data_IF_669355677019
#
_entry.id   IF_669355677019
#
_cell.length_a   1.000
_cell.length_b   1.000
_cell.length_c   1.000
_cell.angle_alpha   90.00
_cell.angle_beta   90.00
_cell.angle_gamma   90.00
#
_symmetry.space_group_name_H-M   'P 1'
#
loop_
_entity.id
_entity.type
_entity.pdbx_description
1 polymer ?
#
# COMPACT_ATOMS: atom_id res chain seq x y z
N UNK A 1 -12.96 2.40 -3.57
CA UNK A 1 -11.16 3.44 -3.29
C UNK A 1 -10.94 1.77 -3.41
N UNK A 2 -9.69 1.93 -3.76
CA UNK A 2 -8.61 0.69 -4.22
C UNK A 2 -8.24 0.15 -2.83
N UNK A 3 -8.66 -0.42 -2.15
CA UNK A 3 -8.48 -1.14 -1.13
C UNK A 3 -7.35 -2.69 -1.63
N UNK A 4 -6.83 -2.53 -3.16
CA UNK A 4 -5.80 -4.13 -3.15
C UNK A 4 -4.42 -3.37 -2.66
N UNK A 5 -3.78 -4.71 -2.61
CA UNK A 5 -2.09 -4.21 -2.23
C UNK A 5 -1.65 -3.60 -3.74
N UNK A 6 -0.38 -2.78 -3.25
CA UNK A 6 0.44 -2.42 -4.54
C UNK A 6 1.42 -3.46 -5.24
N UNK A 7 0.98 -3.41 -6.16
CA UNK A 7 2.08 -4.56 -7.04
C UNK A 7 3.46 -4.30 -6.98
N UNK A 8 4.01 -4.77 -6.70
CA UNK A 8 5.88 -4.71 -7.22
C UNK A 8 5.98 -4.13 -8.63
N UNK A 9 7.10 -3.48 -9.23
CA UNK A 9 7.45 -2.84 -10.14
C UNK A 9 8.54 -4.27 -10.67
N UNK A 10 8.45 -4.14 -11.73
CA UNK A 10 9.11 -4.66 -12.75
C UNK A 10 10.57 -4.83 -13.19
N UNK A 11 11.56 -5.25 -12.80
CA UNK A 11 12.91 -4.87 -12.87
C UNK A 11 12.76 -3.85 -14.15
N UNK A 12 12.58 -4.40 -15.26
CA UNK A 12 12.53 -3.48 -16.83
C UNK A 12 11.83 -2.14 -16.03
N UNK A 13 11.23 -1.55 -15.11
CA UNK A 13 10.55 -0.32 -14.94
C UNK A 13 11.42 0.41 -14.20
N UNK A 14 12.47 -0.23 -13.35
CA UNK A 14 13.65 0.42 -12.65
C UNK A 14 14.01 0.80 -14.00
N UNK A 15 14.43 2.09 -13.78
CA UNK A 15 15.33 3.17 -14.60
C UNK A 15 16.87 2.41 -14.64
N UNK A 16 17.23 2.18 -13.36
CA UNK A 16 18.96 1.87 -12.95
C UNK A 16 19.94 2.69 -12.87
N UNK A 17 19.65 4.22 -13.18
CA UNK A 17 20.45 4.82 -13.29
C UNK A 17 19.89 6.07 -12.55
N UNK A 18 19.14 6.05 -11.40
CA UNK A 18 18.90 6.80 -10.15
C UNK A 18 17.86 7.93 -10.97
N UNK A 19 17.06 7.39 -11.93
CA UNK A 19 15.87 8.31 -12.28
C UNK A 19 14.86 8.60 -10.84
N UNK A 20 14.51 9.56 -11.30
CA UNK A 20 13.54 10.45 -9.79
C UNK A 20 12.30 10.74 -10.07
N UNK A 21 10.84 10.40 -9.93
CA UNK A 21 11.03 9.98 -8.78
C UNK A 21 11.30 7.73 -8.85
N UNK A 22 12.00 7.48 -8.02
CA UNK A 22 12.66 5.75 -8.53
C UNK A 22 10.70 4.78 -8.54
N UNK A 23 10.53 3.89 -8.92
CA UNK A 23 9.33 3.17 -9.49
C UNK A 23 9.58 2.82 -7.71
N UNK A 24 10.26 2.14 -6.97
CA UNK A 24 10.60 1.48 -6.03
C UNK A 24 10.03 2.21 -4.60
N UNK A 25 10.49 3.79 -4.66
CA UNK A 25 10.01 5.07 -3.94
C UNK A 25 8.40 4.98 -3.54
N UNK A 26 8.13 5.20 -4.75
CA UNK A 26 6.50 4.96 -5.12
C UNK A 26 5.56 3.73 -5.09
N UNK A 27 6.13 2.97 -5.35
CA UNK A 27 5.89 1.14 -4.55
C UNK A 27 6.16 1.42 -3.18
N UNK A 28 6.85 1.94 -2.28
CA UNK A 28 7.39 1.19 -1.14
C UNK A 28 6.21 2.54 -0.49
N UNK A 29 5.76 4.01 -0.63
CA UNK A 29 4.64 4.74 -0.28
C UNK A 29 3.59 4.08 -0.68
N UNK A 30 3.05 3.63 -1.33
CA UNK A 30 1.90 3.28 -1.50
C UNK A 30 1.68 1.65 -1.12
N UNK A 31 2.97 0.83 -0.57
CA UNK A 31 2.71 -0.02 0.52
C UNK A 31 2.00 0.13 1.88
N UNK A 32 2.97 1.23 2.49
CA UNK A 32 2.83 1.88 3.64
C UNK A 32 1.51 2.14 3.85
N UNK A 33 1.24 3.14 3.00
CA UNK A 33 -0.15 3.43 2.92
C UNK A 33 -1.37 2.25 3.47
N UNK A 34 -1.20 1.43 2.09
CA UNK A 34 -1.95 0.59 2.00
C UNK A 34 -1.94 -0.16 3.16
N UNK A 35 -0.97 -0.74 3.96
CA UNK A 35 -0.66 -1.44 5.25
C UNK A 35 -1.36 -0.63 6.38
N UNK A 36 -1.15 0.67 6.71
CA UNK A 36 -2.12 1.74 7.20
C UNK A 36 -3.86 1.19 7.23
N UNK A 37 -3.97 1.56 6.18
CA UNK A 37 -5.20 1.31 5.55
C UNK A 37 -5.82 -0.03 6.04
N UNK A 38 -5.28 -0.57 5.88
CA UNK A 38 -5.58 -2.32 6.36
C UNK A 38 -5.93 -2.64 7.88
N UNK A 39 -4.91 -2.10 8.90
CA UNK A 39 -4.68 -1.78 9.87
C UNK A 39 -5.83 -1.19 10.53
N UNK A 40 -6.35 -0.30 9.65
CA UNK A 40 -7.76 0.56 10.62
C UNK A 40 -8.81 0.21 9.90
N UNK A 41 -8.83 -0.75 8.72
CA UNK A 41 -9.75 -1.31 8.69
C UNK A 41 -9.99 -2.99 9.39
N UNK A 42 -9.00 -3.66 9.83
CA UNK A 42 -9.32 -4.89 10.98
C UNK A 42 -9.44 -3.94 12.31
N UNK A 43 -9.41 -2.68 12.58
CA UNK A 43 -9.89 -2.14 14.09
C UNK A 43 -11.09 -2.10 13.74
N UNK A 44 -11.29 -1.16 12.64
CA UNK A 44 -13.00 -0.97 12.35
C UNK A 44 -13.88 -1.97 12.22
N UNK A 45 -13.62 -3.21 11.45
CA UNK A 45 -14.17 -4.54 11.62
C UNK A 45 -14.20 -5.05 12.69
N UNK A 46 -13.34 -4.77 13.50
CA UNK A 46 -13.19 -5.28 15.20
C UNK A 46 -14.50 -4.53 16.19
N UNK A 47 -15.08 -3.46 16.05
CA UNK A 47 -15.81 -2.79 16.34
C UNK A 47 -17.31 -2.60 15.75
N UNK A 48 -17.85 -3.56 15.03
CA UNK A 48 -19.06 -3.72 14.60
C UNK A 48 -19.77 -4.70 15.14
N UNK A 49 -19.03 -5.58 15.75
CA UNK A 49 -19.86 -6.23 17.03
C UNK A 49 -20.00 -6.24 18.31
N UNK A 50 -20.55 -5.00 18.82
CA UNK A 50 -21.07 -4.25 19.47
C UNK A 50 -22.91 -4.23 19.25
N UNK A 51 -23.49 -5.30 19.26
CA UNK A 51 -24.87 -5.01 19.11
C UNK A 51 -25.07 -5.88 20.39
N UNK A 52 -25.74 -5.02 21.37
CA UNK A 52 -27.02 -4.36 21.95
C UNK A 52 -27.46 -2.90 21.98
#
# INVERSE_FOLDING_TARGET
MNTEAPTPPEPHECCGNGCEPCVWDIYREALRKWQEAQQALNETASKDKTHP
#
